data_IF_161084686082
#
_entry.id   IF_161084686082
#
_cell.length_a   1.000
_cell.length_b   1.000
_cell.length_c   1.000
_cell.angle_alpha   90.00
_cell.angle_beta   90.00
_cell.angle_gamma   90.00
#
_symmetry.space_group_name_H-M   'P 1'
#
loop_
_entity.id
_entity.type
_entity.pdbx_description
1 polymer ?
#
# COMPACT_ATOMS: atom_id res chain seq x y z
N UNK A 1 19.03 6.57 10.43
CA UNK A 1 19.34 7.13 9.06
C UNK A 1 19.27 6.05 8.14
N UNK A 2 18.59 5.79 6.73
CA UNK A 2 18.38 4.76 6.26
C UNK A 2 19.43 4.59 5.51
N UNK A 3 20.10 3.63 5.12
CA UNK A 3 21.60 3.30 4.37
C UNK A 3 21.10 3.12 3.05
N UNK A 4 21.59 4.42 2.22
CA UNK A 4 21.08 4.62 0.49
C UNK A 4 21.77 3.39 0.11
N UNK A 5 22.45 2.21 0.25
CA UNK A 5 23.00 1.29 -0.28
C UNK A 5 21.61 0.20 -0.57
N UNK A 6 20.66 0.66 0.64
CA UNK A 6 19.73 -0.68 0.45
C UNK A 6 18.53 -0.45 -0.59
N UNK A 7 18.62 0.79 -0.92
CA UNK A 7 17.54 1.86 -2.49
C UNK A 7 18.36 1.06 -3.62
N UNK A 8 19.45 0.85 -3.51
CA UNK A 8 20.27 0.64 -4.88
C UNK A 8 20.01 -0.66 -5.29
N UNK A 9 19.81 -1.72 -4.50
CA UNK A 9 20.08 -3.56 -4.92
C UNK A 9 18.99 -4.32 -4.16
N UNK A 10 17.24 -3.80 -4.54
CA UNK A 10 15.79 -3.60 -4.02
C UNK A 10 16.22 -5.33 -4.20
N UNK A 11 16.45 -5.98 -5.25
CA UNK A 11 16.59 -7.74 -5.75
C UNK A 11 17.51 -8.11 -4.26
N UNK A 12 18.19 -7.83 -3.83
CA UNK A 12 18.16 -8.69 -2.38
C UNK A 12 17.18 -8.78 -1.15
N UNK A 13 15.96 -7.78 -1.53
CA UNK A 13 14.75 -7.53 -0.35
C UNK A 13 13.70 -8.19 -1.58
N UNK A 14 13.03 -7.92 -2.51
CA UNK A 14 12.20 -8.45 -3.43
C UNK A 14 12.49 -9.56 -4.10
N UNK A 15 12.51 -10.55 -3.78
CA UNK A 15 12.81 -12.02 -4.49
C UNK A 15 11.52 -12.34 -4.69
N UNK A 16 10.29 -11.74 -4.26
CA UNK A 16 8.78 -13.08 -5.01
C UNK A 16 8.35 -11.15 -5.54
N UNK A 17 7.16 -11.88 -6.08
CA UNK A 17 5.76 -11.39 -6.61
C UNK A 17 4.89 -10.40 -5.50
N UNK A 18 4.70 -9.04 -5.76
CA UNK A 18 3.55 -8.78 -4.55
C UNK A 18 3.82 -8.70 -3.10
N UNK A 19 5.68 -8.34 -2.46
CA UNK A 19 5.79 -7.72 -1.50
C UNK A 19 5.31 -6.45 -1.35
N UNK A 20 4.94 -6.75 -0.29
CA UNK A 20 3.78 -5.26 0.26
C UNK A 20 5.22 -4.37 0.81
N UNK A 21 5.04 -3.45 0.71
CA UNK A 21 5.84 -2.02 1.20
C UNK A 21 4.74 -0.93 2.14
N UNK A 22 4.97 -1.37 3.66
CA UNK A 22 4.31 -0.09 4.51
C UNK A 22 5.19 0.94 4.73
N UNK A 23 4.57 2.12 4.57
CA UNK A 23 5.49 3.27 4.75
C UNK A 23 4.30 4.30 5.52
N UNK A 24 5.99 4.97 6.58
CA UNK A 24 5.14 5.90 7.11
C UNK A 24 5.34 7.52 6.73
N UNK A 25 4.61 8.15 6.02
CA UNK A 25 4.78 9.40 5.69
C UNK A 25 4.64 10.59 6.90
N UNK A 26 5.67 11.43 7.50
CA UNK A 26 5.31 12.19 8.17
C UNK A 26 4.73 13.23 7.64
N UNK A 27 3.97 13.85 8.78
CA UNK A 27 2.99 15.12 7.98
C UNK A 27 3.51 16.61 7.96
N UNK A 28 3.84 16.68 6.98
CA UNK A 28 4.27 17.85 6.38
C UNK A 28 3.32 19.23 5.70
N UNK A 29 2.97 20.01 6.63
CA UNK A 29 1.85 21.00 6.91
C UNK A 29 1.69 21.89 5.06
N UNK A 30 2.76 21.67 4.22
CA UNK A 30 2.82 22.40 3.35
C UNK A 30 2.17 21.21 1.76
N UNK A 31 2.00 19.53 2.42
CA UNK A 31 1.32 19.16 1.32
C UNK A 31 0.39 18.53 1.93
N UNK A 32 -0.85 18.73 1.00
CA UNK A 32 -2.32 18.58 1.15
C UNK A 32 -2.66 17.05 1.32
N UNK A 33 -1.72 16.49 0.66
CA UNK A 33 -1.61 14.71 0.69
C UNK A 33 -1.12 14.26 2.06
N UNK A 34 -0.38 15.81 2.78
CA UNK A 34 0.10 14.72 4.57
C UNK A 34 -1.24 14.99 4.95
N UNK A 35 -1.97 15.69 4.85
CA UNK A 35 -3.44 15.70 5.69
C UNK A 35 -3.97 14.78 5.40
N UNK A 36 -4.28 14.29 4.47
CA UNK A 36 -4.97 12.88 4.14
C UNK A 36 -3.90 11.82 4.89
N UNK A 37 -2.66 11.60 4.89
CA UNK A 37 -2.15 10.58 5.98
C UNK A 37 -2.47 10.76 7.12
N UNK A 38 -2.46 11.91 7.87
CA UNK A 38 -2.61 12.12 8.99
C UNK A 38 -4.46 12.21 9.44
N UNK A 39 -5.08 11.53 9.11
CA UNK A 39 -6.55 11.54 8.86
C UNK A 39 -6.16 10.01 9.01
N UNK A 40 -6.01 9.31 8.12
CA UNK A 40 -5.63 7.64 7.97
C UNK A 40 -5.17 7.80 9.58
N UNK A 41 -4.12 7.54 9.44
CA UNK A 41 -3.52 7.22 11.08
C UNK A 41 -4.25 7.60 12.43
N UNK A 42 -5.11 8.73 12.30
CA UNK A 42 -6.01 9.07 13.48
C UNK A 42 -7.53 8.10 13.27
N UNK A 43 -7.70 7.41 12.24
CA UNK A 43 -9.07 6.39 11.80
C UNK A 43 -8.71 5.02 12.31
N UNK A 44 -7.06 4.66 11.41
CA UNK A 44 -6.85 3.57 11.90
C UNK A 44 -5.80 3.08 13.00
N UNK A 45 -5.24 3.90 13.70
CA UNK A 45 -4.69 3.73 14.81
C UNK A 45 -3.39 3.29 15.07
N UNK A 46 -2.55 3.63 13.25
CA UNK A 46 -1.59 2.96 12.82
C UNK A 46 -0.52 3.98 12.83
N UNK A 47 0.86 3.11 12.87
CA UNK A 47 1.78 3.89 12.92
C UNK A 47 1.89 3.97 11.19
N UNK A 48 1.53 2.92 10.40
CA UNK A 48 1.73 3.17 9.04
C UNK A 48 0.25 3.78 8.10
N UNK A 49 0.46 4.34 7.37
CA UNK A 49 -0.32 5.55 6.51
C UNK A 49 0.09 6.18 4.84
N UNK A 50 0.65 4.61 4.26
CA UNK A 50 0.56 4.28 3.38
C UNK A 50 1.06 2.93 2.55
N UNK A 51 0.55 2.24 1.62
CA UNK A 51 1.24 1.34 1.27
C UNK A 51 1.80 1.27 -0.38
N UNK A 52 2.85 0.27 -0.78
CA UNK A 52 2.99 -0.21 -2.15
C UNK A 52 3.21 -1.19 -2.19
N UNK A 53 3.17 -1.49 -3.43
CA UNK A 53 3.88 -3.21 -3.95
C UNK A 53 4.95 -3.33 -4.64
N UNK A 54 5.82 -4.06 -4.39
CA UNK A 54 6.87 -4.37 -4.79
C UNK A 54 6.64 -5.46 -6.19
N UNK A 55 7.23 -5.31 -7.16
CA UNK A 55 6.35 -6.28 -8.24
C UNK A 55 7.75 -6.59 -9.40
N UNK A 56 7.56 -8.50 -9.70
CA UNK A 56 9.27 -8.41 -10.62
C UNK A 56 8.42 -8.30 -12.16
N UNK A 57 8.93 -7.73 -13.09
CA UNK A 57 8.95 -8.04 -14.44
C UNK A 57 9.87 -9.40 -14.63
N UNK A 58 9.10 -9.27 -15.79
CA UNK A 58 9.73 -10.04 -17.13
C UNK A 58 11.18 -10.29 -17.06
N UNK A 59 11.74 -9.34 -17.52
CA UNK A 59 13.34 -8.66 -17.71
C UNK A 59 14.20 -8.81 -16.73
N UNK A 60 13.34 -8.94 -14.92
CA UNK A 60 14.33 -9.23 -13.75
C UNK A 60 13.92 -7.38 -12.84
N UNK A 61 13.55 -6.74 -13.76
CA UNK A 61 13.44 -5.19 -13.36
C UNK A 61 12.45 -5.27 -12.17
N UNK A 62 12.90 -4.37 -11.27
CA UNK A 62 11.78 -4.45 -9.95
C UNK A 62 10.70 -3.18 -9.97
N UNK A 63 9.81 -3.38 -9.88
CA UNK A 63 8.75 -2.32 -10.05
C UNK A 63 8.19 -1.85 -8.73
N UNK A 64 7.67 -0.63 -8.25
CA UNK A 64 6.62 -0.64 -7.52
C UNK A 64 5.63 -0.26 -8.20
N UNK A 65 4.51 -0.84 -7.28
CA UNK A 65 2.59 0.46 -8.12
C UNK A 65 2.67 0.44 -6.47
N UNK A 66 1.37 2.01 -6.77
CA UNK A 66 1.23 2.51 -5.92
C UNK A 66 -0.62 3.01 -5.85
N UNK A 67 -1.36 2.99 -5.10
CA UNK A 67 -2.62 4.34 -5.27
C UNK A 67 -2.01 5.34 -5.14
N UNK A 68 -2.16 6.39 -5.38
CA UNK A 68 -1.74 7.73 -4.83
C UNK A 68 -2.49 8.67 -5.31
N UNK A 69 -2.41 10.30 -5.79
CA UNK A 69 -3.35 11.47 -6.34
C UNK A 69 -3.60 11.47 -7.64
N UNK A 70 -2.83 10.70 -8.42
CA UNK A 70 -2.87 10.35 -9.89
C UNK A 70 -3.35 8.78 -10.20
N UNK A 71 -3.91 8.13 -9.17
CA UNK A 71 -4.33 6.86 -9.47
C UNK A 71 -3.55 5.87 -9.16
N UNK A 72 -3.60 4.41 -9.52
CA UNK A 72 -2.76 3.58 -9.65
C UNK A 72 -1.96 3.53 -10.86
N UNK A 73 -0.36 3.67 -10.28
CA UNK A 73 0.54 3.76 -10.86
C UNK A 73 1.42 2.76 -10.51
N UNK A 74 2.56 3.05 -11.76
CA UNK A 74 3.76 1.75 -11.17
C UNK A 74 5.05 2.53 -11.47
N UNK A 75 6.38 2.58 -11.46
CA UNK A 75 7.83 3.20 -11.78
C UNK A 75 8.50 2.31 -11.22
N UNK A 76 9.99 2.14 -11.24
CA UNK A 76 10.86 1.45 -10.81
C UNK A 76 11.31 2.12 -9.97
N UNK A 77 11.41 0.76 -8.56
CA UNK A 77 11.87 1.15 -7.20
C UNK A 77 12.84 1.66 -6.97
N UNK A 78 13.90 2.13 -8.18
CA UNK A 78 15.12 3.11 -8.00
C UNK A 78 14.31 4.63 -7.91
N UNK A 79 13.49 4.67 -8.61
CA UNK A 79 12.62 6.34 -8.27
C UNK A 79 11.62 6.55 -7.51
N UNK A 80 10.71 5.07 -7.27
CA UNK A 80 10.37 5.08 -6.04
C UNK A 80 11.10 5.40 -4.95
N UNK A 81 12.15 4.74 -4.41
CA UNK A 81 12.81 4.63 -3.49
C UNK A 81 13.62 6.02 -2.85
N UNK A 82 13.54 7.05 -4.07
CA UNK A 82 14.32 8.26 -4.24
C UNK A 82 12.98 9.47 -3.88
N UNK A 83 12.24 9.35 -4.11
CA UNK A 83 10.85 9.56 -3.62
C UNK A 83 10.55 9.82 -2.20
N UNK A 84 11.27 8.76 -1.67
CA UNK A 84 10.20 8.08 -0.48
C UNK A 84 11.47 7.53 0.50
N UNK A 85 12.76 8.08 0.53
CA UNK A 85 13.91 8.04 0.27
C UNK A 85 14.13 8.99 1.90
N UNK A 86 13.26 9.93 2.55
CA UNK A 86 13.14 10.41 3.74
C UNK A 86 12.01 9.85 4.65
N UNK A 87 11.45 9.06 4.14
CA UNK A 87 10.04 8.51 5.11
C UNK A 87 10.69 7.35 5.60
N UNK A 88 10.00 6.53 6.59
CA UNK A 88 10.40 5.42 6.93
C UNK A 88 9.54 4.39 6.27
N UNK A 89 9.76 2.92 5.98
CA UNK A 89 9.47 2.34 5.19
C UNK A 89 9.91 0.87 5.48
N UNK A 90 9.01 -0.31 5.49
CA UNK A 90 9.20 -1.78 5.82
C UNK A 90 8.74 -2.39 4.30
N UNK A 91 9.58 -3.39 4.10
CA UNK A 91 9.16 -4.57 3.42
C UNK A 91 8.75 -5.83 3.46
N UNK A 92 7.79 -6.58 3.55
CA UNK A 92 7.12 -7.63 3.98
C UNK A 92 7.20 -8.65 2.38
N UNK A 93 7.23 -9.83 3.01
CA UNK A 93 6.79 -10.79 1.25
C UNK A 93 5.55 -11.19 1.56
N UNK A 94 5.12 -11.50 0.10
CA UNK A 94 3.46 -11.51 -0.05
C UNK A 94 2.47 -12.19 0.80
N UNK A 95 1.70 -12.14 1.25
CA UNK A 95 0.51 -12.91 1.92
C UNK A 95 0.54 -14.64 1.68
N UNK A 96 0.38 -14.87 0.32
CA UNK A 96 0.32 -15.85 -0.32
C UNK A 96 1.20 -15.69 -1.75
N UNK A 97 1.54 -16.74 -2.66
CA UNK A 97 1.94 -16.69 -3.61
C UNK A 97 1.10 -15.71 -4.65
N UNK A 98 1.71 -14.95 -5.78
CA UNK A 98 0.65 -14.32 -6.49
C UNK A 98 1.48 -13.71 -7.90
N UNK A 99 1.11 -13.75 -9.24
CA UNK A 99 1.63 -13.45 -10.42
C UNK A 99 1.51 -11.46 -10.90
N UNK A 100 2.18 -11.55 -11.48
CA UNK A 100 1.86 -10.16 -11.89
C UNK A 100 0.91 -9.74 -12.73
N UNK A 101 0.24 -10.44 -12.74
CA UNK A 101 -1.09 -9.95 -13.54
C UNK A 101 -2.41 -9.78 -12.46
N UNK A 102 -1.91 -10.20 -11.18
CA UNK A 102 -3.19 -10.13 -10.13
C UNK A 102 -3.25 -8.77 -10.13
N UNK A 103 -2.01 -8.23 -10.22
CA UNK A 103 -1.50 -7.12 -9.38
C UNK A 103 -1.89 -5.51 -11.01
N UNK A 104 -1.66 -6.03 -11.90
CA UNK A 104 -1.71 -5.12 -12.90
C UNK A 104 -2.92 -4.64 -13.43
N UNK A 105 -4.10 -5.76 -13.30
CA UNK A 105 -5.05 -5.42 -13.54
C UNK A 105 -5.41 -4.19 -13.24
N UNK A 106 -5.16 -3.30 -11.95
CA UNK A 106 -5.34 -2.31 -11.26
C UNK A 106 -4.84 -1.34 -11.55
N UNK A 107 -3.93 -1.08 -12.88
CA UNK A 107 -3.52 0.10 -12.98
C UNK A 107 -3.86 1.23 -14.26
N UNK A 108 -4.19 2.40 -13.87
CA UNK A 108 -4.84 3.29 -14.34
C UNK A 108 -5.92 3.52 -13.63
N UNK A 109 -6.51 2.81 -12.33
CA UNK A 109 -7.14 3.46 -11.81
C UNK A 109 -7.51 4.65 -11.17
N UNK A 110 -8.30 5.25 -10.64
CA UNK A 110 -8.01 6.91 -10.23
C UNK A 110 -8.02 5.98 -8.39
N UNK A 111 -7.60 6.79 -7.97
CA UNK A 111 -7.92 7.17 -6.47
C UNK A 111 -9.14 7.50 -5.67
N UNK A 112 -9.47 6.14 -4.79
CA UNK A 112 -10.59 6.60 -3.99
C UNK A 112 -10.67 7.49 -2.72
N UNK A 113 -10.63 8.68 -2.80
CA UNK A 113 -10.47 9.06 -2.18
C UNK A 113 -11.58 9.72 -0.97
N UNK A 114 -13.39 8.84 -1.59
CA UNK A 114 -14.25 9.10 -0.90
C UNK A 114 -14.10 7.91 0.11
N UNK A 115 -13.56 6.68 -0.58
CA UNK A 115 -13.81 5.31 0.53
C UNK A 115 -12.84 5.59 1.64
N UNK A 116 -11.74 6.78 1.22
CA UNK A 116 -10.95 6.50 2.48
C UNK A 116 -10.96 7.87 3.42
N UNK A 117 -11.30 8.29 2.77
CA UNK A 117 -11.94 9.80 4.06
C UNK A 117 -13.53 10.01 4.37
N UNK A 118 -14.27 9.19 3.94
CA UNK A 118 -15.53 9.37 4.44
C UNK A 118 -16.09 8.13 4.94
N UNK A 119 -15.67 6.99 3.62
CA UNK A 119 -16.13 5.80 4.41
C UNK A 119 -15.84 4.75 5.36
N UNK A 120 -14.70 4.96 5.36
CA UNK A 120 -13.34 4.42 6.12
C UNK A 120 -13.41 4.96 7.94
N UNK A 121 -13.74 6.47 8.19
CA UNK A 121 -14.35 6.88 9.12
C UNK A 121 -15.67 6.31 9.94
N UNK A 122 -16.43 6.08 8.97
CA UNK A 122 -17.73 6.12 9.49
C UNK A 122 -17.46 4.24 9.93
N UNK A 123 -17.35 3.67 9.11
CA UNK A 123 -16.61 1.87 9.60
C UNK A 123 -15.98 1.94 10.66
N UNK A 124 -14.73 2.41 10.73
CA UNK A 124 -14.08 2.07 12.29
C UNK A 124 -14.47 2.92 13.27
N UNK A 125 -15.85 4.09 13.31
CA UNK A 125 -16.85 4.81 14.62
C UNK A 125 -18.53 4.05 14.64
N UNK A 126 -18.41 3.05 13.37
CA UNK A 126 -19.92 2.56 13.59
C UNK A 126 -20.17 1.07 13.15
N UNK A 127 -19.04 0.23 12.57
CA UNK A 127 -18.70 -0.72 12.40
C UNK A 127 -20.25 -1.17 10.84
N UNK A 128 -20.34 0.24 10.18
CA UNK A 128 -21.54 -0.09 8.87
C UNK A 128 -20.70 0.56 8.20
N UNK A 129 -20.48 0.11 6.74
CA UNK A 129 -19.94 0.31 5.81
C UNK A 129 -20.90 1.06 4.46
N UNK A 130 -20.71 1.63 4.27
CA UNK A 130 -21.64 2.67 3.42
C UNK A 130 -21.03 3.10 1.96
N UNK A 131 -19.95 2.42 1.91
CA UNK A 131 -19.50 2.37 0.63
C UNK A 131 -19.56 1.60 -0.74
N UNK A 132 -19.18 1.52 -1.62
CA UNK A 132 -19.10 0.28 -2.28
C UNK A 132 -17.70 -0.78 -1.80
N UNK A 133 -18.18 -2.06 -2.71
CA UNK A 133 -17.74 -3.40 -1.99
C UNK A 133 -16.86 -3.60 -3.30
N UNK A 134 -17.46 -3.39 -4.28
CA UNK A 134 -16.79 -3.96 -5.99
C UNK A 134 -15.95 -3.25 -6.67
N UNK A 135 -14.60 -3.68 -6.15
CA UNK A 135 -13.62 -2.30 -6.90
C UNK A 135 -13.64 -2.41 -8.29
N UNK A 136 -14.22 -2.95 -9.09
CA UNK A 136 -14.53 -3.43 -10.50
C UNK A 136 -15.55 -2.25 -10.88
N UNK A 137 -16.59 -1.72 -10.04
CA UNK A 137 -17.68 -1.11 -9.98
C UNK A 137 -17.39 0.34 -10.29
N UNK A 138 -16.33 0.60 -9.00
CA UNK A 138 -15.74 2.21 -9.51
C UNK A 138 -14.56 2.71 -10.29
N UNK A 139 -13.93 1.84 -11.11
CA UNK A 139 -13.09 2.01 -11.31
C UNK A 139 -11.47 3.02 -11.00
N UNK A 140 -11.68 2.85 -9.22
CA UNK A 140 -11.15 4.18 -8.35
C UNK A 140 -10.44 2.76 -7.56
N UNK A 141 -9.70 3.13 -6.71
CA UNK A 141 -9.04 2.16 -5.27
C UNK A 141 -7.98 2.87 -4.73
N UNK A 142 -7.87 3.14 -3.51
CA UNK A 142 -6.86 3.27 -2.48
C UNK A 142 -5.57 2.74 -2.37
N UNK A 143 -4.60 2.90 -1.54
CA UNK A 143 -3.50 2.09 -1.41
C UNK A 143 -3.76 0.83 -0.90
N UNK A 144 -4.54 0.28 -0.14
CA UNK A 144 -4.51 -1.02 0.82
C UNK A 144 -5.37 -1.58 -0.25
N UNK A 145 -6.10 -1.29 -0.54
CA UNK A 145 -7.26 -2.40 -1.56
C UNK A 145 -6.69 -3.24 -2.58
N UNK A 146 -5.07 -2.41 -3.36
CA UNK A 146 -4.77 -3.57 -4.68
C UNK A 146 -4.13 -4.52 -3.76
N UNK A 147 -3.12 -4.50 -2.78
CA UNK A 147 -2.83 -5.36 -1.46
C UNK A 147 -4.01 -6.14 -1.31
N UNK A 148 -5.00 -5.55 -0.83
CA UNK A 148 -6.15 -6.71 -0.34
C UNK A 148 -6.91 -7.30 -1.12
N UNK A 149 -7.50 -6.45 -2.28
CA UNK A 149 -7.52 -7.61 -3.12
C UNK A 149 -6.82 -8.66 -3.99
N UNK A 150 -5.56 -8.60 -4.17
CA UNK A 150 -4.91 -8.96 -4.77
C UNK A 150 -4.83 -10.43 -4.22
N UNK A 151 -4.46 -10.38 -2.83
CA UNK A 151 -4.33 -11.22 -1.72
C UNK A 151 -5.67 -11.93 -1.07
N UNK A 152 -6.75 -11.48 -1.85
CA UNK A 152 -7.97 -12.27 -1.49
C UNK A 152 -8.55 -12.34 0.19
N UNK A 153 -8.34 -11.09 0.71
CA UNK A 153 -8.45 -10.80 2.06
C UNK A 153 -9.95 -10.59 2.17
N UNK A 154 -10.03 -11.60 3.64
CA UNK A 154 -11.44 -11.17 3.77
C UNK A 154 -12.05 -9.19 3.53
N UNK A 155 -13.18 -9.02 3.10
CA UNK A 155 -13.96 -7.77 2.81
C UNK A 155 -12.90 -6.52 2.77
N UNK A 156 -11.97 -6.84 1.65
CA UNK A 156 -10.17 -6.17 1.28
C UNK A 156 -11.01 -4.74 1.31
N UNK A 157 -12.54 -4.27 0.84
CA UNK A 157 -12.92 -2.65 0.68
C UNK A 157 -12.72 -2.09 2.50
N UNK A 158 -12.36 -2.85 3.65
CA UNK A 158 -12.75 -2.59 4.80
C UNK A 158 -11.02 -2.45 5.44
N UNK A 159 -10.59 -2.93 4.66
CA UNK A 159 -8.82 -2.84 5.16
C UNK A 159 -7.97 -1.81 5.09
N UNK A 160 -7.44 -1.05 5.97
CA UNK A 160 -6.39 -0.24 6.34
C UNK A 160 -5.32 -0.53 6.14
N UNK A 161 -4.15 0.22 6.31
CA UNK A 161 -2.81 -0.57 6.47
C UNK A 161 -2.41 -0.81 8.23
N UNK A 162 -3.44 -0.58 8.86
CA UNK A 162 -3.25 -1.30 10.42
C UNK A 162 -3.74 -2.84 10.42
N UNK A 163 -4.77 -3.13 9.79
CA UNK A 163 -5.73 -4.42 9.53
C UNK A 163 -4.81 -5.37 8.82
N UNK A 164 -3.75 -4.44 7.37
CA UNK A 164 -2.78 -5.69 7.18
C UNK A 164 -1.87 -5.44 7.82
N UNK A 165 -1.49 -4.86 8.81
CA UNK A 165 0.39 -5.10 9.81
C UNK A 165 -0.26 -6.08 10.43
N UNK A 166 -1.57 -6.17 11.31
CA UNK A 166 -2.32 -7.05 12.03
C UNK A 166 -2.61 -8.60 11.77
N UNK A 167 -2.55 -8.80 10.07
CA UNK A 167 -2.42 -9.87 9.88
C UNK A 167 -1.44 -10.72 9.15
N UNK A 168 0.25 -9.64 8.74
CA UNK A 168 1.29 -10.11 9.12
C UNK A 168 1.78 -10.13 10.58
N UNK A 169 1.09 -9.86 11.77
CA UNK A 169 1.57 -9.92 13.30
C UNK A 169 0.93 -11.09 13.52
N UNK A 170 -0.10 -11.68 13.04
CA UNK A 170 -0.96 -12.53 13.52
C UNK A 170 -0.35 -13.60 12.51
N UNK A 171 0.22 -13.82 11.93
CA UNK A 171 0.58 -14.72 10.99
C UNK A 171 2.34 -15.06 10.71
N UNK A 172 3.11 -15.03 12.19
CA UNK A 172 4.49 -14.21 12.68
C UNK A 172 5.66 -14.01 11.48
N UNK A 173 5.32 -13.18 10.38
CA UNK A 173 5.75 -12.86 9.45
C UNK A 173 6.31 -11.19 9.56
N UNK A 174 7.89 -11.62 9.70
CA UNK A 174 8.68 -10.61 10.31
C UNK A 174 9.13 -9.34 8.41
N UNK A 175 9.43 -8.24 8.74
CA UNK A 175 9.95 -7.72 7.52
C UNK A 175 11.14 -8.25 7.40
N UNK A 176 11.00 -8.18 5.82
CA UNK A 176 12.22 -8.71 4.99
C UNK A 176 13.44 -7.43 5.05
N UNK A 177 13.04 -6.44 5.10
CA UNK A 177 13.67 -5.41 5.40
C UNK A 177 13.03 -4.07 5.75
N UNK A 178 13.42 -3.86 7.23
CA UNK A 178 13.30 -2.96 8.00
C UNK A 178 13.81 -1.69 8.50
#
# INVERSE_FOLDING_TARGET
>A
MINIDQYRHPERYVTQQGCFIAVHRYHEWTEPLSNVSAAIRLFDNSFWNHTAIALIRADGTIMVMESNSKGVVWMPFTHWAERYGNKIWQIYPPLKPLELEDYTRFLGRGYDYKSLLLWQPIYKTTGQWLGQRDIDGTGRTYCTEIFSYANELDRPYLLATGDIMEEYRASGIEPIMA
#
